data_IF_002136039434
#
_entry.id   IF_002136039434
#
_cell.length_a   1.000
_cell.length_b   1.000
_cell.length_c   1.000
_cell.angle_alpha   90.00
_cell.angle_beta   90.00
_cell.angle_gamma   90.00
#
_symmetry.space_group_name_H-M   'P 1'
#
loop_
_entity.id
_entity.type
_entity.pdbx_description
1 polymer ?
#
# COMPACT_ATOMS: atom_id res chain seq x y z
N UNK A 1 -7.97 1.40 11.11
CA UNK A 1 -6.69 1.54 10.88
C UNK A 1 -6.50 0.31 12.07
N UNK A 2 -5.11 -0.50 10.92
CA UNK A 2 -4.93 -1.61 10.64
C UNK A 2 -4.38 -1.92 12.25
N UNK A 3 -3.74 -1.35 13.34
CA UNK A 3 -3.77 -1.21 14.56
C UNK A 3 -4.74 -0.84 15.46
N UNK A 4 -5.32 -0.93 15.08
CA UNK A 4 -6.74 -0.52 16.06
C UNK A 4 -7.38 -2.08 16.65
N UNK A 5 -7.23 -2.26 17.40
CA UNK A 5 -8.50 -3.87 18.11
C UNK A 5 -9.22 -4.43 17.79
N UNK A 6 -10.20 -2.99 17.39
CA UNK A 6 -12.08 -3.06 17.38
C UNK A 6 -12.29 -1.98 16.13
N UNK A 7 -13.27 -2.42 15.42
CA UNK A 7 -13.59 -1.23 14.06
C UNK A 7 -14.69 -0.59 15.07
N UNK A 8 -14.21 0.38 16.27
CA UNK A 8 -15.41 1.31 16.57
C UNK A 8 -16.05 2.25 16.29
N UNK A 9 -15.52 2.16 14.79
CA UNK A 9 -16.30 3.45 13.42
C UNK A 9 -16.72 2.53 12.36
N UNK A 10 -17.05 1.25 12.67
CA UNK A 10 -17.72 0.49 11.15
C UNK A 10 -19.13 0.94 10.65
N UNK A 11 -19.91 1.09 11.85
CA UNK A 11 -21.47 1.81 11.29
C UNK A 11 -21.19 2.61 10.58
N UNK A 12 -20.57 4.15 11.30
CA UNK A 12 -20.29 5.12 10.33
C UNK A 12 -19.26 4.97 8.72
N UNK A 13 -18.52 4.47 8.53
CA UNK A 13 -18.07 4.00 7.41
C UNK A 13 -19.24 3.22 6.48
N UNK A 14 -19.77 2.19 7.83
CA UNK A 14 -21.00 1.70 6.61
C UNK A 14 -22.27 3.00 6.41
N UNK A 15 -22.14 3.31 6.58
CA UNK A 15 -23.10 4.67 6.46
C UNK A 15 -22.78 5.53 5.72
N UNK A 16 -21.36 6.19 5.56
CA UNK A 16 -20.37 6.92 4.10
C UNK A 16 -20.52 6.35 3.49
N UNK A 17 -20.17 4.89 3.09
CA UNK A 17 -19.97 4.21 1.74
C UNK A 17 -21.53 3.70 1.48
N UNK A 18 -22.60 3.69 2.04
CA UNK A 18 -23.55 3.90 1.19
C UNK A 18 -24.25 4.74 1.22
N UNK A 19 -24.57 6.16 1.73
CA UNK A 19 -24.49 7.80 1.04
C UNK A 19 -24.13 7.84 0.18
N UNK A 20 -22.21 7.81 0.04
CA UNK A 20 -21.61 8.01 -1.62
C UNK A 20 -22.19 6.82 -2.35
N UNK A 21 -22.78 6.17 -2.14
CA UNK A 21 -22.89 5.12 -3.44
C UNK A 21 -21.94 4.53 -4.09
N UNK A 22 -20.86 4.19 -2.68
CA UNK A 22 -19.59 3.60 -3.08
C UNK A 22 -19.91 2.39 -3.01
N UNK A 23 -18.49 1.86 -2.94
CA UNK A 23 -18.08 0.13 -2.35
C UNK A 23 -17.19 -0.57 -1.69
N UNK A 24 -17.09 -1.40 -1.18
CA UNK A 24 -16.03 -1.78 -0.05
C UNK A 24 -15.44 -3.21 -1.32
N UNK A 25 -13.74 -2.96 -1.13
CA UNK A 25 -12.90 -4.35 -1.67
C UNK A 25 -12.27 -4.61 -0.33
N UNK A 26 -12.28 -6.29 -0.31
CA UNK A 26 -11.03 -7.06 0.90
C UNK A 26 -10.10 -7.19 -0.03
N UNK A 27 -8.82 -6.92 0.59
CA UNK A 27 -7.36 -6.73 0.13
C UNK A 27 -6.74 -8.08 1.07
N UNK A 28 -5.95 -9.04 0.72
CA UNK A 28 -4.98 -10.30 1.74
C UNK A 28 -3.87 -9.32 2.08
N UNK A 29 -2.99 -9.66 3.27
CA UNK A 29 -1.45 -9.02 3.66
C UNK A 29 -0.66 -9.01 2.53
N UNK A 30 -0.85 -10.41 1.99
CA UNK A 30 -0.06 -10.74 0.82
C UNK A 30 -0.05 -9.70 -0.46
N UNK A 31 -1.34 -9.39 -0.58
CA UNK A 31 -1.57 -7.92 -1.89
C UNK A 31 -0.88 -7.01 -1.21
N UNK A 32 -1.23 -6.62 0.05
CA UNK A 32 -0.61 -4.96 0.83
C UNK A 32 0.71 -5.12 0.72
N UNK A 33 1.24 -6.08 1.28
CA UNK A 33 2.74 -6.33 1.43
C UNK A 33 3.48 -6.16 -0.03
N UNK A 34 2.72 -7.04 -1.57
CA UNK A 34 3.51 -6.79 -2.38
C UNK A 34 3.37 -5.18 -3.17
N UNK A 35 1.88 -4.23 -2.88
CA UNK A 35 2.29 -3.22 -3.17
C UNK A 35 2.61 -2.45 -2.24
N UNK A 36 3.49 -2.48 -0.91
CA UNK A 36 4.19 -1.70 -0.49
C UNK A 36 5.47 -1.90 -1.01
N UNK A 37 5.99 -2.68 -1.75
CA UNK A 37 7.21 -2.77 -2.19
C UNK A 37 6.83 -2.36 -4.13
N UNK A 38 5.81 -2.42 -4.22
CA UNK A 38 5.72 -1.99 -5.48
C UNK A 38 5.91 -0.25 -5.66
N UNK A 39 5.16 0.32 -4.71
CA UNK A 39 4.99 1.89 -4.32
C UNK A 39 6.56 1.99 -4.41
N UNK A 40 7.25 1.81 -3.29
CA UNK A 40 8.50 1.81 -2.37
C UNK A 40 9.37 2.12 -4.24
N UNK A 41 9.43 1.08 -4.81
CA UNK A 41 10.20 0.71 -6.54
C UNK A 41 9.86 1.36 -7.34
N UNK A 42 8.34 1.45 -7.51
CA UNK A 42 8.07 2.14 -9.62
C UNK A 42 8.16 3.93 -8.60
N UNK A 43 7.78 4.32 -7.44
CA UNK A 43 7.28 6.02 -7.23
C UNK A 43 7.84 6.40 -6.31
N UNK A 44 8.88 5.74 -5.41
CA UNK A 44 9.98 6.10 -4.39
C UNK A 44 8.95 6.23 -3.23
N UNK A 45 7.68 5.55 -2.81
CA UNK A 45 6.65 5.86 -1.35
C UNK A 45 6.89 4.74 -1.02
N UNK A 46 7.37 5.14 0.26
CA UNK A 46 7.46 4.02 1.26
C UNK A 46 5.99 4.17 2.04
N UNK A 47 4.75 4.27 1.91
CA UNK A 47 3.66 4.26 2.09
C UNK A 47 3.44 2.99 3.38
N UNK A 48 2.26 3.47 3.99
CA UNK A 48 2.12 2.60 5.28
C UNK A 48 0.99 1.41 4.76
N UNK A 49 1.03 -0.01 5.51
CA UNK A 49 0.19 -0.78 4.96
C UNK A 49 -1.65 -0.75 4.90
N UNK A 50 -1.90 0.22 5.20
CA UNK A 50 -3.70 0.70 5.09
C UNK A 50 -3.16 1.48 3.82
N UNK A 51 -2.31 2.66 3.49
CA UNK A 51 -1.93 3.51 2.50
C UNK A 51 -1.61 2.19 0.75
N UNK A 52 -0.94 1.06 1.29
CA UNK A 52 -1.03 0.32 0.39
C UNK A 52 -2.41 -0.61 -0.06
N UNK A 53 -3.33 -0.91 1.07
CA UNK A 53 -4.36 -1.50 0.77
C UNK A 53 -5.37 -0.97 -0.31
N UNK A 54 -5.27 0.60 -0.15
CA UNK A 54 -5.95 1.49 -0.76
C UNK A 54 -5.53 1.27 -2.57
N UNK A 55 -4.17 1.22 -2.58
CA UNK A 55 -3.65 0.52 -4.07
C UNK A 55 -3.65 -0.99 -4.51
N UNK A 56 -4.41 -1.51 -3.74
CA UNK A 56 -4.66 -2.94 -4.04
C UNK A 56 -5.79 -3.06 -4.27
N UNK A 57 -6.91 -2.44 -3.48
CA UNK A 57 -8.18 -2.17 -4.06
C UNK A 57 -8.12 -1.35 -4.87
N UNK A 58 -7.55 -0.52 -5.89
CA UNK A 58 -7.55 0.44 -6.63
C UNK A 58 -7.54 -0.55 -7.95
N UNK A 59 -6.09 -1.34 -7.95
CA UNK A 59 -6.38 -1.99 -9.39
C UNK A 59 -6.97 -3.27 -9.49
N UNK A 60 -7.96 -3.84 -8.12
CA UNK A 60 -9.09 -4.72 -8.07
C UNK A 60 -10.51 -3.98 -8.82
N UNK A 61 -10.53 -2.81 -8.39
CA UNK A 61 -11.27 -2.05 -8.37
C UNK A 61 -11.28 -1.43 -10.34
N UNK A 62 -9.80 -0.68 -10.85
CA UNK A 62 -9.71 -0.93 -12.42
C UNK A 62 -10.10 -1.92 -13.01
N UNK A 63 -9.19 -3.12 -12.82
CA UNK A 63 -9.51 -4.51 -13.31
C UNK A 63 -11.08 -4.82 -13.80
N UNK A 64 -11.85 -4.63 -12.45
CA UNK A 64 -13.31 -5.12 -12.71
C UNK A 64 -14.50 -3.61 -13.31
N UNK A 65 -13.73 -2.39 -13.85
CA UNK A 65 -14.02 -1.80 -14.29
C UNK A 65 -15.07 -0.58 -13.74
N UNK A 66 -15.48 -0.78 -12.51
CA UNK A 66 -15.24 0.14 -11.52
C UNK A 66 -15.10 1.47 -11.35
N UNK A 67 -13.76 1.32 -11.71
CA UNK A 67 -13.00 2.51 -11.74
C UNK A 67 -12.68 2.81 -13.50
N UNK A 68 -12.75 3.71 -14.01
CA UNK A 68 -12.14 4.52 -15.20
C UNK A 68 -11.02 4.32 -15.24
N UNK A 69 -9.82 3.84 -16.21
CA UNK A 69 -8.63 4.36 -16.33
C UNK A 69 -7.79 4.87 -16.01
N UNK A 70 -8.70 6.50 -16.80
CA UNK A 70 -8.69 7.50 -17.01
C UNK A 70 -8.99 8.39 -15.86
N UNK A 71 -9.75 7.91 -14.84
CA UNK A 71 -10.46 8.73 -13.78
C UNK A 71 -9.82 8.77 -12.53
N UNK A 72 -9.66 10.39 -12.03
CA UNK A 72 -8.56 11.24 -10.89
C UNK A 72 -9.28 10.36 -9.44
N UNK A 73 -8.17 9.51 -8.95
CA UNK A 73 -8.21 9.26 -7.59
C UNK A 73 -7.46 9.38 -7.19
N UNK A 74 -7.67 9.62 -5.55
CA UNK A 74 -7.34 10.24 -4.55
C UNK A 74 -7.16 8.87 -3.34
N UNK A 75 -5.84 8.49 -3.12
CA UNK A 75 -5.20 7.41 -2.44
C UNK A 75 -5.13 7.95 -0.83
N UNK A 76 -5.80 7.34 0.15
CA UNK A 76 -5.59 8.29 1.56
C UNK A 76 -4.44 7.46 1.97
N UNK A 77 -3.00 7.75 1.99
CA UNK A 77 -2.19 6.82 2.98
C UNK A 77 -2.14 7.60 4.60
N UNK A 78 -2.34 7.12 5.23
CA UNK A 78 -3.19 7.44 6.73
C UNK A 78 -1.72 7.37 7.83
N UNK A 79 -0.72 6.62 7.22
CA UNK A 79 0.49 6.67 8.34
C UNK A 79 1.62 6.43 7.78
N UNK A 80 2.82 6.71 7.95
CA UNK A 80 4.03 6.31 7.59
C UNK A 80 4.66 4.94 7.59
N UNK A 81 5.33 4.53 6.38
CA UNK A 81 5.83 3.44 6.23
C UNK A 81 6.83 2.93 7.29
N UNK A 82 7.62 4.16 7.77
CA UNK A 82 8.55 3.73 8.65
C UNK A 82 7.89 2.97 9.80
N UNK A 83 7.09 3.47 10.33
CA UNK A 83 6.15 2.81 11.26
C UNK A 83 6.11 1.15 11.31
N UNK A 84 6.27 0.61 10.10
CA UNK A 84 6.03 -0.67 9.65
C UNK A 84 7.81 -1.18 8.87
N UNK A 85 8.61 -0.82 9.47
CA UNK A 85 10.25 -1.46 9.15
C UNK A 85 10.01 -2.88 9.64
N UNK A 86 9.43 -3.33 10.20
CA UNK A 86 9.26 -4.61 10.71
C UNK A 86 8.75 -5.63 10.12
N UNK A 87 7.43 -5.13 9.11
CA UNK A 87 7.34 -5.91 7.84
C UNK A 87 7.87 -6.04 6.50
N UNK A 88 8.89 -5.01 6.39
CA UNK A 88 9.74 -4.99 5.57
C UNK A 88 11.20 -5.70 5.76
N UNK A 89 11.58 -6.66 5.49
CA UNK A 89 12.78 -7.45 5.29
C UNK A 89 13.25 -7.18 3.47
N UNK A 90 14.09 -6.15 3.30
CA UNK A 90 14.49 -6.48 1.99
C UNK A 90 15.92 -7.30 2.11
N UNK A 91 16.14 -8.18 1.49
CA UNK A 91 16.85 -8.82 0.70
C UNK A 91 17.89 -7.98 0.13
N UNK A 92 18.91 -6.84 0.76
CA UNK A 92 20.23 -6.41 -0.03
C UNK A 92 20.57 -7.07 -0.31
N UNK A 93 21.16 -6.85 -2.38
CA UNK A 93 22.77 -7.33 -2.04
C UNK A 93 23.59 -6.71 -1.19
N UNK A 94 24.83 -8.06 -0.75
CA UNK A 94 25.75 -7.53 0.03
C UNK A 94 27.28 -7.75 -0.93
N UNK A 95 27.98 -7.03 -0.42
CA UNK A 95 29.71 -7.26 -1.41
C UNK A 95 30.25 -7.13 -0.01
N UNK A 96 31.68 -7.86 -0.16
CA UNK A 96 33.06 -7.79 0.62
C UNK A 96 33.09 -6.11 0.31
N UNK A 97 33.28 -5.62 1.15
CA UNK A 97 33.52 -3.73 1.87
C UNK A 97 34.98 -3.66 0.72
N UNK A 98 36.13 -5.12 0.54
CA UNK A 98 37.67 -4.80 0.11
C UNK A 98 37.29 -4.79 -1.87
N UNK A 99 36.22 -5.48 -1.92
CA UNK A 99 35.18 -5.97 -3.35
C UNK A 99 34.40 -5.26 -3.76
N UNK A 100 34.02 -3.54 -4.33
CA UNK A 100 32.57 -3.24 -3.99
C UNK A 100 32.38 -3.37 -5.61
N UNK A 101 31.02 -3.51 -5.67
CA UNK A 101 30.32 -3.57 -7.08
C UNK A 101 30.54 -2.84 -7.56
N UNK A 102 31.60 -2.64 -9.47
CA UNK A 102 31.43 -1.11 -9.95
C UNK A 102 30.49 -0.12 -9.86
N UNK A 103 29.05 -0.65 -9.56
CA UNK A 103 28.26 0.55 -9.97
C UNK A 103 28.32 1.61 -8.56
N UNK A 104 28.81 1.14 -7.45
CA UNK A 104 29.17 1.27 -6.11
C UNK A 104 30.32 2.48 -6.06
N UNK A 105 30.92 2.03 -6.68
CA UNK A 105 32.46 2.85 -7.04
C UNK A 105 32.64 4.54 -7.24
N UNK A 106 32.69 5.00 -6.99
CA UNK A 106 32.71 6.81 -6.81
C UNK A 106 33.54 6.78 -8.33
#
# INVERSE_FOLDING_TARGET
GLRVPEAIGDYLILQAVRESGGTSYAVTDEEILADMRELAGAEGLFACPEGAATYSALKALVRDRLVAADERVVLFNTGAGMKYVDLVRPTLPTFEPAHPPEALRA
#
